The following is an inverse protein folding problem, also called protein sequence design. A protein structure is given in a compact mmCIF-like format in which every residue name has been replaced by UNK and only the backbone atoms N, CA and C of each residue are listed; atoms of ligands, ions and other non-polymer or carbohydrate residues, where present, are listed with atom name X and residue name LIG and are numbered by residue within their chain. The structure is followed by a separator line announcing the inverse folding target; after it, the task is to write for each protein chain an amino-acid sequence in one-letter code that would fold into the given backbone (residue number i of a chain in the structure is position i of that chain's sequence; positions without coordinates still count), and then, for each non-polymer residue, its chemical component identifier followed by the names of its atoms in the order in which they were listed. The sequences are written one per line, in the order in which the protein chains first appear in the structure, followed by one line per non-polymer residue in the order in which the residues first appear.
data_IF_886247363705
#
_entry.id   IF_886247363705
#
_cell.length_a   1.000
_cell.length_b   1.000
_cell.length_c   1.000
_cell.angle_alpha   90.00
_cell.angle_beta   90.00
_cell.angle_gamma   90.00
#
_symmetry.space_group_name_H-M   'P 1'
#
loop_
_entity.id
_entity.type
_entity.pdbx_description
1 polymer ?
#
# COMPACT_ATOMS: atom_id res chain seq x y z
N UNK A 1 41.63 -26.82 71.03
CA UNK A 1 41.45 -27.36 71.91
C UNK A 1 42.32 -28.64 72.40
N UNK A 2 43.61 -29.10 72.43
CA UNK A 2 44.03 -30.19 72.26
C UNK A 2 43.58 -31.10 73.71
N UNK A 3 42.82 -32.37 73.08
CA UNK A 3 42.11 -33.48 73.84
C UNK A 3 43.07 -34.69 73.91
N UNK A 4 43.53 -34.79 75.16
CA UNK A 4 44.66 -35.68 75.46
C UNK A 4 43.86 -37.21 75.38
N UNK A 5 45.37 -38.15 75.02
CA UNK A 5 44.75 -39.18 74.35
C UNK A 5 44.24 -40.32 75.28
N UNK A 6 42.83 -40.62 75.05
CA UNK A 6 42.32 -41.46 75.18
C UNK A 6 42.41 -43.10 75.25
N UNK A 7 42.84 -43.75 75.81
CA UNK A 7 43.27 -45.15 74.99
C UNK A 7 41.42 -45.61 74.93
N UNK A 8 41.50 -46.63 74.27
CA UNK A 8 39.43 -47.30 74.39
C UNK A 8 39.81 -48.74 74.92
N UNK A 9 41.15 -49.01 74.96
CA UNK A 9 40.93 -50.53 76.36
C UNK A 9 41.92 -50.19 76.82
N UNK A 10 41.89 -50.74 78.32
CA UNK A 10 42.65 -50.94 79.26
C UNK A 10 44.48 -50.67 78.76
N UNK A 11 45.17 -49.79 79.64
CA UNK A 11 46.78 -49.86 79.42
C UNK A 11 47.29 -49.44 80.79
N UNK A 12 47.95 -50.51 81.01
CA UNK A 12 49.00 -49.96 82.59
C UNK A 12 49.59 -48.78 81.98
N UNK A 13 50.45 -48.80 80.68
CA UNK A 13 51.18 -47.49 80.28
C UNK A 13 50.71 -47.31 79.07
N UNK A 14 50.08 -45.83 79.37
CA UNK A 14 49.16 -44.69 78.70
C UNK A 14 50.16 -44.28 77.46
N UNK A 15 51.06 -44.08 77.53
CA UNK A 15 52.43 -43.25 76.69
C UNK A 15 52.73 -44.05 75.41
N UNK A 16 53.08 -45.85 75.80
CA UNK A 16 53.18 -47.10 75.16
C UNK A 16 52.20 -47.01 74.22
N UNK A 17 50.97 -47.02 74.58
CA UNK A 17 49.50 -47.43 74.41
C UNK A 17 49.09 -46.64 73.37
N UNK A 18 49.27 -44.99 73.38
CA UNK A 18 49.36 -43.99 72.22
C UNK A 18 50.17 -44.32 70.85
N UNK A 19 51.74 -44.47 71.36
CA UNK A 19 52.09 -44.57 70.43
C UNK A 19 52.32 -46.24 69.91
N UNK A 20 52.12 -47.30 70.45
CA UNK A 20 51.33 -48.01 69.28
C UNK A 20 49.73 -48.17 68.77
N UNK A 21 48.88 -47.33 69.05
CA UNK A 21 47.68 -46.84 68.58
C UNK A 21 48.02 -45.74 67.43
N UNK A 22 48.75 -45.32 67.39
CA UNK A 22 49.09 -44.18 66.42
C UNK A 22 50.02 -45.41 65.23
N UNK A 23 50.70 -46.07 66.09
CA UNK A 23 51.47 -46.58 64.99
C UNK A 23 50.35 -47.90 63.93
N UNK A 24 49.28 -48.65 64.19
CA UNK A 24 48.44 -49.33 63.88
C UNK A 24 47.34 -48.44 63.16
N UNK A 25 47.19 -47.06 63.27
CA UNK A 25 46.48 -46.02 63.03
C UNK A 25 47.24 -45.66 61.27
N UNK A 26 48.41 -44.86 61.80
CA UNK A 26 49.25 -44.88 60.11
C UNK A 26 49.33 -46.77 59.39
N UNK A 27 49.43 -47.36 59.79
CA UNK A 27 49.35 -48.58 59.67
C UNK A 27 48.25 -49.28 58.45
N UNK A 28 47.02 -48.97 59.51
CA UNK A 28 45.80 -48.73 58.66
C UNK A 28 45.36 -47.58 57.70
N UNK A 29 45.98 -46.48 57.75
CA UNK A 29 45.51 -45.60 56.86
C UNK A 29 46.75 -46.04 55.47
N UNK A 30 47.78 -46.48 55.61
CA UNK A 30 48.44 -46.73 54.40
C UNK A 30 48.14 -48.01 53.63
N UNK A 31 47.54 -48.92 54.32
CA UNK A 31 46.83 -49.55 53.88
C UNK A 31 45.48 -49.23 53.34
N UNK A 32 44.80 -48.61 53.83
CA UNK A 32 43.65 -48.52 52.73
C UNK A 32 44.05 -46.93 51.31
N UNK A 33 45.22 -46.29 51.68
CA UNK A 33 45.34 -45.27 50.73
C UNK A 33 46.15 -46.53 49.55
N UNK A 34 46.49 -47.74 49.71
CA UNK A 34 47.49 -49.27 48.84
C UNK A 34 46.35 -49.63 48.01
N UNK A 35 44.94 -49.19 48.71
CA UNK A 35 44.07 -50.51 48.66
C UNK A 35 43.51 -49.69 46.77
N UNK A 36 43.29 -50.94 46.22
CA UNK A 36 42.86 -50.42 44.58
C UNK A 36 41.06 -50.45 44.71
N UNK A 37 40.77 -50.14 44.11
CA UNK A 37 39.03 -49.91 44.26
C UNK A 37 39.03 -51.58 42.89
N UNK A 38 38.14 -51.91 43.68
CA UNK A 38 37.20 -53.11 43.05
C UNK A 38 36.65 -52.96 41.48
N UNK A 39 35.73 -51.99 41.18
CA UNK A 39 35.03 -51.47 40.96
C UNK A 39 35.05 -50.58 39.90
N UNK A 40 35.66 -50.07 38.55
CA UNK A 40 35.46 -49.39 37.97
C UNK A 40 34.63 -47.85 38.33
N UNK A 41 35.03 -46.90 38.51
CA UNK A 41 34.44 -45.70 38.77
C UNK A 41 34.74 -44.77 37.77
N UNK A 42 35.64 -44.95 36.54
CA UNK A 42 35.54 -43.97 34.94
C UNK A 42 34.31 -43.85 34.98
N UNK A 43 34.11 -42.33 34.00
CA UNK A 43 33.29 -42.18 33.13
C UNK A 43 32.85 -42.88 31.82
N UNK A 44 31.88 -43.65 31.67
CA UNK A 44 31.93 -44.07 30.53
C UNK A 44 32.31 -43.12 29.53
N UNK A 45 33.06 -43.86 27.99
CA UNK A 45 33.72 -43.15 26.71
C UNK A 45 32.56 -41.99 26.28
N UNK A 46 32.50 -41.09 25.95
CA UNK A 46 31.96 -40.07 25.01
C UNK A 46 32.08 -40.54 23.72
N UNK A 47 30.94 -40.16 22.88
CA UNK A 47 31.25 -39.88 21.29
C UNK A 47 30.63 -38.89 20.67
N UNK A 48 31.76 -38.69 20.34
CA UNK A 48 31.80 -37.14 19.10
C UNK A 48 30.11 -37.09 18.53
N UNK A 49 29.52 -38.21 17.70
CA UNK A 49 28.64 -38.51 17.19
C UNK A 49 27.30 -37.97 17.77
N UNK A 50 27.19 -38.33 19.49
CA UNK A 50 26.08 -37.96 20.46
C UNK A 50 25.90 -36.57 20.42
N UNK A 51 26.74 -35.96 20.37
CA UNK A 51 27.14 -34.74 20.59
C UNK A 51 26.79 -33.75 19.31
N UNK A 52 27.69 -34.23 18.19
CA UNK A 52 27.54 -33.70 16.89
C UNK A 52 27.18 -34.67 15.80
N UNK A 53 26.10 -33.71 15.19
CA UNK A 53 25.07 -34.25 13.88
C UNK A 53 26.10 -34.26 12.77
N UNK A 54 27.57 -34.53 12.74
CA UNK A 54 28.31 -34.20 11.72
C UNK A 54 27.51 -34.29 10.22
N UNK A 55 26.69 -35.18 9.86
CA UNK A 55 26.23 -35.35 8.13
C UNK A 55 25.55 -34.01 8.25
N UNK A 56 24.66 -33.91 9.32
CA UNK A 56 23.62 -32.63 9.10
C UNK A 56 24.44 -31.01 8.98
N UNK A 57 25.60 -30.94 9.48
CA UNK A 57 26.50 -30.26 9.45
C UNK A 57 27.12 -30.20 8.25
N UNK A 58 27.33 -31.17 7.52
CA UNK A 58 27.59 -31.27 6.22
C UNK A 58 26.63 -30.83 5.10
N UNK A 59 25.47 -31.01 4.77
CA UNK A 59 24.47 -30.71 4.63
C UNK A 59 24.17 -29.45 4.38
N UNK A 60 23.82 -28.88 5.31
CA UNK A 60 24.10 -27.18 5.82
C UNK A 60 25.31 -26.73 4.75
N UNK A 61 26.32 -26.82 5.38
CA UNK A 61 27.46 -26.16 4.30
C UNK A 61 27.40 -26.74 3.30
N UNK A 62 27.04 -27.69 2.37
CA UNK A 62 26.83 -27.94 1.13
C UNK A 62 25.68 -26.86 0.97
N UNK A 63 24.36 -26.66 1.27
CA UNK A 63 23.75 -25.88 0.90
C UNK A 63 23.70 -24.43 0.63
N UNK A 64 24.94 -23.71 1.31
CA UNK A 64 25.19 -23.08 1.81
C UNK A 64 26.36 -22.28 0.68
N UNK A 65 26.96 -23.46 0.55
CA UNK A 65 28.31 -22.99 -0.64
C UNK A 65 27.74 -22.94 -2.12
N UNK A 66 26.37 -24.13 -2.34
CA UNK A 66 25.19 -23.72 -3.80
C UNK A 66 24.66 -22.11 -3.21
N UNK A 67 24.31 -21.81 -2.69
CA UNK A 67 23.95 -20.29 -2.07
C UNK A 67 24.18 -19.14 -2.26
N UNK A 68 25.64 -19.30 -1.80
CA UNK A 68 27.11 -18.29 -2.12
C UNK A 68 27.41 -18.16 -4.15
N UNK A 69 27.55 -19.37 -4.54
CA UNK A 69 27.98 -19.64 -5.82
C UNK A 69 26.61 -18.98 -6.90
N UNK A 70 25.75 -19.34 -6.54
CA UNK A 70 24.32 -18.42 -7.06
C UNK A 70 24.34 -17.30 -6.91
N UNK A 71 24.42 -16.53 -5.54
CA UNK A 71 24.26 -15.07 -5.55
C UNK A 71 25.30 -14.84 -6.02
N UNK A 72 26.69 -14.92 -6.05
CA UNK A 72 28.30 -14.99 -7.22
C UNK A 72 27.78 -15.00 -8.17
N UNK A 73 27.04 -15.51 -8.79
CA UNK A 73 26.56 -15.81 -10.47
C UNK A 73 25.63 -14.84 -10.88
N UNK A 74 24.32 -14.59 -10.01
CA UNK A 74 23.59 -13.77 -9.82
C UNK A 74 24.47 -12.14 -9.56
N UNK A 75 25.33 -11.78 -9.07
CA UNK A 75 26.00 -10.60 -8.76
C UNK A 75 26.46 -9.86 -10.08
N UNK A 76 27.04 -11.16 -10.75
CA UNK A 76 28.25 -10.89 -11.84
C UNK A 76 27.30 -10.36 -12.65
N UNK A 77 25.90 -11.36 -13.28
CA UNK A 77 25.20 -10.63 -14.30
C UNK A 77 24.72 -9.51 -13.79
N UNK A 78 24.05 -9.00 -12.57
CA UNK A 78 24.12 -7.97 -12.30
C UNK A 78 24.64 -6.83 -12.89
N UNK A 79 26.05 -6.50 -12.64
CA UNK A 79 26.99 -5.65 -12.81
C UNK A 79 27.35 -5.92 -13.81
N UNK A 80 27.47 -6.86 -15.05
CA UNK A 80 27.59 -7.12 -16.47
C UNK A 80 26.06 -6.11 -16.83
N UNK A 81 24.40 -6.66 -16.08
CA UNK A 81 23.63 -5.55 -17.50
C UNK A 81 23.69 -4.01 -16.63
N UNK A 82 24.41 -3.86 -15.50
CA UNK A 82 24.47 -2.31 -15.23
C UNK A 82 25.66 -1.82 -15.58
N UNK A 83 26.39 -2.30 -15.96
CA UNK A 83 27.76 -1.90 -16.80
C UNK A 83 27.50 -1.55 -18.15
N UNK A 84 26.63 -2.12 -18.89
CA UNK A 84 26.30 -2.96 -20.35
C UNK A 84 24.85 -1.63 -20.56
N UNK A 85 24.28 -1.54 -19.93
CA UNK A 85 23.04 -0.81 -20.05
C UNK A 85 21.95 -1.38 -20.38
N UNK A 86 22.08 -2.79 -20.64
CA UNK A 86 21.14 -3.81 -21.84
C UNK A 86 20.72 -3.38 -22.75
N UNK A 87 21.35 -3.81 -23.66
CA UNK A 87 20.90 -3.98 -25.29
C UNK A 87 19.92 -4.94 -25.27
N UNK A 88 18.64 -4.92 -25.21
CA UNK A 88 17.78 -5.88 -25.83
C UNK A 88 17.45 -5.82 -26.94
N UNK A 89 18.10 -7.24 -27.56
CA UNK A 89 17.99 -7.57 -29.33
C UNK A 89 16.90 -8.91 -29.59
N UNK A 90 16.25 -8.15 -28.48
CA UNK A 90 14.67 -9.08 -28.75
C UNK A 90 13.60 -8.19 -29.49
N UNK A 91 14.06 -7.52 -30.77
CA UNK A 91 12.95 -7.32 -31.57
C UNK A 91 13.01 -8.61 -32.21
N UNK A 92 12.14 -9.64 -31.50
CA UNK A 92 11.37 -10.84 -32.17
C UNK A 92 10.51 -10.44 -32.84
N UNK A 93 10.44 -10.18 -34.30
CA UNK A 93 9.61 -9.33 -35.34
C UNK A 93 8.40 -10.85 -36.02
N UNK A 94 7.73 -11.28 -34.43
CA UNK A 94 6.89 -12.46 -34.76
C UNK A 94 5.44 -11.83 -35.01
N UNK A 95 5.23 -12.07 -36.35
CA UNK A 95 3.47 -11.79 -36.57
C UNK A 95 3.01 -12.86 -36.14
N UNK A 96 2.30 -12.51 -35.00
CA UNK A 96 1.49 -13.25 -34.41
C UNK A 96 0.23 -14.06 -35.12
N UNK A 97 0.37 -15.28 -35.79
CA UNK A 97 -0.61 -16.14 -36.83
C UNK A 97 -1.63 -16.59 -35.88
N UNK A 98 -3.04 -15.78 -36.35
CA UNK A 98 -3.85 -16.21 -35.22
C UNK A 98 -4.89 -17.37 -36.56
N UNK A 99 -5.21 -18.38 -36.04
CA UNK A 99 -5.59 -19.61 -36.82
C UNK A 99 -7.40 -19.11 -37.50
N UNK A 100 -7.39 -18.24 -36.76
CA UNK A 100 -9.02 -17.79 -36.54
C UNK A 100 -8.77 -16.41 -37.48
N UNK A 101 -7.53 -15.48 -37.70
CA UNK A 101 -7.85 -14.42 -38.66
C UNK A 101 -8.78 -14.06 -40.01
N UNK A 102 -8.84 -15.35 -40.57
CA UNK A 102 -9.52 -15.70 -42.07
C UNK A 102 -11.09 -15.51 -41.39
N UNK A 103 -11.83 -16.50 -40.33
CA UNK A 103 -12.94 -16.72 -39.67
C UNK A 103 -13.46 -14.99 -39.04
N UNK A 104 -12.55 -14.44 -38.57
CA UNK A 104 -12.23 -13.21 -37.43
C UNK A 104 -12.93 -11.97 -39.46
N UNK A 105 -12.20 -11.98 -40.24
CA UNK A 105 -12.27 -11.47 -41.21
C UNK A 105 -13.42 -11.57 -41.73
N UNK A 106 -14.21 -12.41 -42.04
CA UNK A 106 -15.43 -13.57 -43.05
C UNK A 106 -16.55 -12.44 -42.22
N UNK A 107 -16.65 -12.70 -40.51
CA UNK A 107 -17.56 -12.09 -39.86
C UNK A 107 -17.20 -10.54 -39.99
N UNK A 108 -16.36 -9.90 -39.59
CA UNK A 108 -15.97 -8.40 -40.19
C UNK A 108 -16.84 -8.08 -41.43
N UNK A 109 -16.31 -9.02 -42.57
CA UNK A 109 -16.90 -8.37 -43.25
C UNK A 109 -18.79 -8.51 -43.37
N UNK A 110 -19.07 -9.43 -43.17
CA UNK A 110 -20.65 -9.87 -42.78
C UNK A 110 -21.46 -8.60 -42.05
N UNK A 111 -20.81 -8.15 -40.94
CA UNK A 111 -21.35 -7.65 -39.97
C UNK A 111 -21.00 -5.62 -40.60
N UNK A 112 -20.45 -5.76 -41.58
CA UNK A 112 -20.24 -4.31 -42.09
C UNK A 112 -20.79 -3.92 -42.94
N UNK A 113 -21.56 -5.41 -44.33
CA UNK A 113 -21.97 -4.98 -44.89
C UNK A 113 -23.83 -5.25 -44.50
N UNK A 114 -23.90 -5.85 -43.36
CA UNK A 114 -25.33 -5.83 -42.92
C UNK A 114 -25.43 -4.17 -42.07
N UNK A 115 -24.23 -3.70 -41.17
CA UNK A 115 -24.60 -2.41 -40.93
C UNK A 115 -24.90 -1.59 -41.99
N UNK A 116 -24.11 -1.42 -43.15
CA UNK A 116 -24.18 -0.65 -44.19
C UNK A 116 -25.79 -0.78 -44.56
N UNK A 117 -26.30 -1.94 -44.80
CA UNK A 117 -27.58 -1.91 -45.11
C UNK A 117 -28.57 -1.60 -44.53
N UNK A 118 -28.18 -1.45 -43.13
CA UNK A 118 -29.18 -1.12 -41.82
C UNK A 118 -28.87 0.95 -42.14
N UNK A 119 -27.75 0.95 -42.09
CA UNK A 119 -27.45 2.83 -42.68
C UNK A 119 -28.28 3.02 -43.63
N UNK A 120 -28.32 2.35 -44.98
CA UNK A 120 -28.81 2.81 -46.21
C UNK A 120 -30.48 3.16 -45.90
N UNK A 121 -30.96 1.40 -45.11
CA UNK A 121 -32.44 1.78 -45.23
C UNK A 121 -32.97 2.73 -43.88
N UNK A 122 -32.37 3.23 -43.07
CA UNK A 122 -32.43 4.50 -42.10
C UNK A 122 -32.11 5.53 -42.98
N UNK A 123 -31.30 6.07 -43.37
CA UNK A 123 -31.36 7.27 -44.49
C UNK A 123 -32.02 7.31 -45.63
N UNK A 124 -32.19 6.36 -45.65
CA UNK A 124 -33.61 6.58 -47.50
C UNK A 124 -35.05 6.73 -46.51
N UNK A 125 -34.96 6.91 -45.04
CA UNK A 125 -36.62 6.53 -44.99
C UNK A 125 -36.61 7.79 -44.11
N UNK A 126 -37.87 8.26 -44.82
CA UNK A 126 -38.26 10.11 -44.91
C UNK A 126 -38.56 10.06 -42.99
N UNK A 127 -38.22 11.05 -42.30
CA UNK A 127 -38.95 11.17 -40.64
C UNK A 127 -40.23 11.32 -40.98
N UNK A 128 -40.66 10.75 -40.22
CA UNK A 128 -42.39 10.72 -39.99
C UNK A 128 -42.90 11.97 -39.42
N UNK A 129 -41.90 12.91 -38.78
CA UNK A 129 -42.47 13.95 -38.60
C UNK A 129 -41.51 14.89 -39.27
N UNK A 130 -42.07 16.00 -39.96
CA UNK A 130 -41.34 16.63 -40.62
C UNK A 130 -41.40 18.31 -39.76
N UNK A 131 -40.26 18.28 -39.03
CA UNK A 131 -40.14 19.40 -38.22
C UNK A 131 -40.52 21.00 -39.06
N UNK A 132 -40.14 21.02 -39.76
CA UNK A 132 -40.64 22.29 -40.92
C UNK A 132 -42.01 22.66 -40.93
N UNK A 133 -42.22 21.42 -40.92
CA UNK A 133 -44.42 21.52 -41.32
C UNK A 133 -44.91 22.05 -40.00
N UNK A 134 -44.31 21.26 -38.66
CA UNK A 134 -44.39 21.48 -37.41
C UNK A 134 -44.16 23.02 -37.03
N UNK A 135 -43.44 23.37 -37.12
CA UNK A 135 -43.10 24.76 -37.16
C UNK A 135 -44.16 25.83 -37.52
N UNK A 136 -44.04 25.71 -39.17
CA UNK A 136 -45.02 26.58 -39.71
C UNK A 136 -46.48 26.01 -38.95
N UNK A 137 -46.87 25.10 -38.89
CA UNK A 137 -48.55 24.59 -37.97
C UNK A 137 -47.88 25.62 -36.65
N UNK A 138 -47.19 25.38 -35.50
CA UNK A 138 -47.19 25.98 -34.76
C UNK A 138 -47.22 27.43 -34.87
N UNK A 139 -46.64 28.27 -35.83
CA UNK A 139 -46.71 29.85 -35.81
C UNK A 139 -48.14 30.19 -36.50
N UNK A 140 -48.62 29.48 -36.90
CA UNK A 140 -50.07 29.47 -37.36
C UNK A 140 -51.50 29.30 -36.07
N UNK A 141 -50.76 28.35 -35.69
CA UNK A 141 -51.45 28.00 -34.19
C UNK A 141 -51.44 29.18 -32.91
N UNK A 142 -50.06 29.58 -32.74
CA UNK A 142 -49.96 30.82 -32.20
C UNK A 142 -50.83 32.05 -32.78
N UNK A 143 -50.83 32.36 -33.93
CA UNK A 143 -51.82 33.49 -34.81
C UNK A 143 -53.22 32.76 -34.19
N UNK A 144 -53.57 31.92 -34.45
CA UNK A 144 -54.84 31.55 -34.18
C UNK A 144 -55.29 31.56 -32.52
N UNK A 145 -54.43 31.20 -31.89
CA UNK A 145 -54.52 31.40 -30.15
C UNK A 145 -54.26 33.13 -29.97
N UNK A 146 -53.45 34.02 -30.51
CA UNK A 146 -53.62 35.30 -30.66
C UNK A 146 -54.81 36.08 -30.67
N UNK A 147 -55.40 35.18 -32.15
CA UNK A 147 -56.88 35.99 -32.74
C UNK A 147 -57.83 35.55 -31.60
N UNK A 148 -58.24 34.53 -30.73
CA UNK A 148 -58.89 33.67 -30.04
C UNK A 148 -58.68 34.47 -28.54
N UNK A 149 -57.85 34.54 -28.29
CA UNK A 149 -57.50 34.81 -26.86
C UNK A 149 -57.89 36.54 -26.25
N UNK A 150 -58.50 35.94 -25.26
CA UNK A 150 -59.23 37.75 -24.89
C UNK A 150 -58.20 38.11 -24.32
N UNK A 151 -56.84 37.67 -24.07
CA UNK A 151 -55.75 38.22 -23.30
C UNK A 151 -54.62 38.06 -24.11
N UNK A 152 -53.80 39.02 -25.05
CA UNK A 152 -52.90 38.91 -25.50
C UNK A 152 -51.36 38.01 -25.06
N UNK A 153 -50.68 37.53 -25.82
CA UNK A 153 -49.46 36.51 -25.01
C UNK A 153 -48.54 37.85 -24.49
N UNK A 154 -48.73 38.94 -25.16
CA UNK A 154 -47.71 39.95 -24.82
C UNK A 154 -48.33 40.53 -23.33
N UNK A 155 -49.71 40.79 -23.24
CA UNK A 155 -50.53 41.08 -21.94
C UNK A 155 -49.71 40.32 -20.68
N UNK A 156 -50.01 38.96 -21.14
CA UNK A 156 -49.13 37.99 -20.33
C UNK A 156 -47.62 37.94 -19.83
N UNK A 157 -46.90 38.13 -21.00
CA UNK A 157 -45.48 38.40 -20.51
C UNK A 157 -45.18 39.67 -20.18
N UNK A 158 -45.55 40.77 -20.02
CA UNK A 158 -45.89 42.12 -19.46
C UNK A 158 -46.29 42.05 -17.66
N UNK A 159 -47.72 41.16 -17.55
CA UNK A 159 -47.96 40.76 -16.44
C UNK A 159 -47.13 39.88 -15.47
N UNK A 160 -46.01 39.05 -16.08
CA UNK A 160 -45.04 37.92 -15.70
C UNK A 160 -43.87 39.03 -15.39
N UNK A 161 -43.54 40.07 -16.12
CA UNK A 161 -42.78 41.24 -15.97
C UNK A 161 -43.01 41.79 -14.77
N UNK A 162 -44.06 42.15 -14.99
CA UNK A 162 -44.55 43.17 -13.72
C UNK A 162 -44.55 42.87 -11.98
N UNK A 163 -45.16 41.42 -12.09
CA UNK A 163 -44.66 40.48 -10.83
C UNK A 163 -43.49 40.28 -11.13
N UNK A 164 -42.65 40.25 -11.63
CA UNK A 164 -41.06 40.12 -11.12
C UNK A 164 -40.10 41.55 -10.75
N UNK A 165 -40.90 42.69 -11.35
CA UNK A 165 -40.28 44.18 -10.66
C UNK A 165 -40.86 43.86 -9.50
N UNK A 166 -41.93 43.75 -9.17
CA UNK A 166 -42.68 43.99 -7.86
C UNK A 166 -42.32 42.85 -7.17
N UNK A 167 -41.82 41.64 -7.30
CA UNK A 167 -40.77 40.82 -6.25
C UNK A 167 -39.53 41.26 -6.19
N UNK A 168 -39.07 41.68 -7.07
CA UNK A 168 -37.78 42.59 -6.60
C UNK A 168 -38.23 43.77 -5.74
N UNK A 169 -39.05 44.51 -6.24
CA UNK A 169 -38.87 45.85 -5.21
C UNK A 169 -39.46 45.52 -3.60
N UNK A 170 -40.11 44.35 -3.54
CA UNK A 170 -40.24 43.67 -2.50
C UNK A 170 -39.22 43.35 -1.79
N UNK A 171 -37.95 42.58 -2.25
CA UNK A 171 -36.89 41.84 -1.97
C UNK A 171 -35.67 43.39 -1.14
N UNK A 172 -36.12 44.42 -2.65
CA UNK A 172 -35.12 45.81 -1.87
C UNK A 172 -35.85 46.47 -0.54
N UNK A 173 -37.73 46.62 -0.44
CA UNK A 173 -38.16 47.14 0.56
C UNK A 173 -37.35 46.31 2.06
N UNK A 174 -37.81 44.82 2.16
CA UNK A 174 -37.43 43.99 3.15
C UNK A 174 -35.39 44.49 3.70
N UNK A 175 -35.18 44.95 2.82
CA UNK A 175 -33.58 45.21 3.18
C UNK A 175 -33.87 46.53 4.39
N UNK A 176 -33.13 46.20 5.59
CA UNK A 176 -33.22 47.56 6.43
C UNK A 176 -31.96 48.21 5.88
N UNK A 177 -32.83 49.45 5.83
CA UNK A 177 -32.07 50.65 5.50
C UNK A 177 -31.04 51.16 6.13
N UNK A 178 -29.34 50.58 6.68
CA UNK A 178 -28.56 51.24 7.55
C UNK A 178 -27.65 50.62 6.45
N UNK A 179 -26.78 51.97 5.66
CA UNK A 179 -25.84 51.97 4.94
C UNK A 179 -25.24 53.10 4.66
N UNK A 180 -25.90 54.51 4.91
CA UNK A 180 -25.53 55.95 4.38
C UNK A 180 -24.43 56.16 5.32
N UNK A 181 -24.28 55.75 6.61
CA UNK A 181 -23.66 56.57 7.94
C UNK A 181 -21.83 55.91 7.51
N UNK A 182 -21.14 54.90 6.06
CA UNK A 182 -20.42 54.34 5.83
C UNK A 182 -19.70 55.11 4.59
N UNK A 183 -20.42 55.83 3.93
CA UNK A 183 -19.70 56.42 2.77
C UNK A 183 -19.48 57.97 2.47
N UNK A 184 -19.82 58.46 3.85
CA UNK A 184 -19.18 59.66 3.72
C UNK A 184 -17.55 59.96 4.38
N UNK A 185 -17.90 58.88 5.35
CA UNK A 185 -15.93 59.17 6.16
C UNK A 185 -14.72 58.71 4.97
N UNK A 186 -15.43 57.93 3.65
CA UNK A 186 -14.46 57.70 2.48
C UNK A 186 -14.28 58.65 1.47
N UNK A 187 -15.29 59.67 1.17
CA UNK A 187 -15.35 60.69 0.12
C UNK A 187 -14.53 61.80 0.82
N UNK A 188 -14.35 62.18 2.37
CA UNK A 188 -13.68 62.81 2.50
C UNK A 188 -12.18 63.17 3.02
N UNK A 189 -11.45 61.87 2.72
CA UNK A 189 -10.03 61.82 3.15
C UNK A 189 -9.38 61.59 1.29
N UNK A 190 -10.27 61.83 0.41
CA UNK A 190 -9.65 61.16 -1.31
C UNK A 190 -9.42 62.97 -1.88
N UNK A 191 -10.12 64.00 -1.50
CA UNK A 191 -9.96 65.07 -1.95
C UNK A 191 -8.92 66.21 -1.70
N UNK A 192 -8.16 65.59 -0.45
CA UNK A 192 -6.74 66.20 -0.19
C UNK A 192 -5.55 65.72 -0.64
N UNK A 193 -5.42 64.72 -1.43
CA UNK A 193 -4.39 64.70 -2.25
C UNK A 193 -4.48 64.58 -3.67
N UNK A 194 -5.08 65.11 -4.33
CA UNK A 194 -5.02 65.33 -6.13
C UNK A 194 -4.54 67.08 -6.81
N UNK A 195 -4.20 68.10 -5.33
CA UNK A 195 -3.43 69.20 -5.91
C UNK A 195 -2.22 69.01 -6.45
N UNK A 196 -1.64 68.41 -5.97
CA UNK A 196 0.03 68.22 -6.45
C UNK A 196 0.71 67.53 -6.87
N UNK A 197 0.29 67.04 -8.49
CA UNK A 197 0.74 66.22 -9.78
C UNK A 197 0.50 66.64 -11.12
N UNK A 198 0.26 68.35 -10.99
CA UNK A 198 0.32 68.85 -12.24
C UNK A 198 0.99 70.07 -13.11
N UNK A 199 2.25 69.50 -12.53
CA UNK A 199 3.42 70.77 -13.14
C UNK A 199 4.94 69.98 -13.10
N UNK A 200 4.95 69.02 -14.65
CA UNK A 200 6.20 69.19 -15.38
C UNK A 200 5.95 67.80 -16.74
#
# INVERSE_FOLDING_TARGET
MHRAYQPTTAANNRLLKKRWDQRQYDLHRNKVADIKPQIDNKAPRTYMHMHLKLKKLQVEEERLAVVERDNRILLEKMSYIMRTKGKVDNWNQYHQKSLNKSSRQRELLRVTHENQAILKRISSKEPHYNHDIWEEEWDQNLLYMQNISNYPIRWLQNKKRQENLRKKEKLNKTAPANNEEISERASSQASHIDENNNEQ
#
